data_IF_451958472297
#
_entry.id   IF_451958472297
#
_cell.length_a   1.000
_cell.length_b   1.000
_cell.length_c   1.000
_cell.angle_alpha   90.00
_cell.angle_beta   90.00
_cell.angle_gamma   90.00
#
_symmetry.space_group_name_H-M   'P 1'
#
loop_
_entity.id
_entity.type
_entity.pdbx_description
1 polymer ?
#
# COMPACT_ATOMS: atom_id res chain seq x y z
N UNK A 1 45.72 -34.76 14.37
CA UNK A 1 45.32 -35.87 14.43
C UNK A 1 43.96 -35.62 15.76
N UNK A 2 42.76 -35.71 15.56
CA UNK A 2 41.88 -35.86 16.27
C UNK A 2 39.74 -36.40 15.84
N UNK A 3 40.12 -36.98 15.90
CA UNK A 3 38.89 -38.53 15.31
C UNK A 3 37.10 -37.76 15.55
N UNK A 4 36.55 -38.03 14.01
CA UNK A 4 35.54 -38.01 14.27
C UNK A 4 34.47 -38.98 14.91
N UNK A 5 33.36 -38.78 15.65
CA UNK A 5 32.92 -39.72 16.35
C UNK A 5 31.73 -39.15 16.37
N UNK A 6 30.66 -39.30 16.10
CA UNK A 6 28.85 -39.29 16.29
C UNK A 6 28.11 -40.00 17.12
N UNK A 7 27.69 -39.68 18.51
CA UNK A 7 26.85 -41.00 19.20
C UNK A 7 25.49 -40.31 18.85
N UNK A 8 24.66 -41.26 18.40
CA UNK A 8 23.52 -42.04 18.47
C UNK A 8 22.19 -41.56 18.32
N UNK A 9 21.14 -42.04 17.54
CA UNK A 9 20.01 -41.53 17.51
C UNK A 9 19.42 -42.86 18.40
N UNK A 10 18.44 -41.82 19.73
CA UNK A 10 17.07 -42.83 20.36
C UNK A 10 15.88 -42.71 19.78
N UNK A 11 15.83 -43.14 18.59
CA UNK A 11 14.32 -43.45 18.35
C UNK A 11 13.42 -43.71 19.81
N UNK A 12 12.54 -43.06 19.55
CA UNK A 12 11.68 -42.90 21.34
C UNK A 12 10.35 -42.96 20.48
N UNK A 13 9.06 -43.44 20.56
CA UNK A 13 7.89 -43.78 19.77
C UNK A 13 7.13 -42.75 20.28
N UNK A 14 5.92 -42.45 19.59
CA UNK A 14 4.82 -42.47 19.80
C UNK A 14 4.12 -42.10 21.13
N UNK A 15 3.76 -40.79 22.21
CA UNK A 15 2.55 -41.38 22.55
C UNK A 15 2.20 -39.46 22.60
N UNK A 16 0.70 -39.27 22.02
CA UNK A 16 0.14 -38.37 22.23
C UNK A 16 -0.67 -38.00 23.57
N UNK A 17 -0.37 -37.40 24.23
CA UNK A 17 -1.25 -36.99 25.18
C UNK A 17 -1.57 -35.51 24.76
N UNK A 18 -3.03 -36.10 24.79
CA UNK A 18 -4.18 -34.63 24.48
C UNK A 18 -4.32 -33.94 25.62
N UNK A 19 -3.53 -32.46 26.11
CA UNK A 19 -3.46 -31.97 27.24
C UNK A 19 -4.60 -30.86 26.86
N UNK A 20 -6.14 -30.49 27.18
CA UNK A 20 -6.57 -29.81 26.83
C UNK A 20 -6.22 -29.04 28.08
N UNK A 21 -5.60 -27.87 27.58
CA UNK A 21 -6.09 -26.48 28.14
C UNK A 21 -5.13 -25.01 27.64
N UNK A 22 -5.21 -24.32 27.16
CA UNK A 22 -5.13 -23.13 26.95
C UNK A 22 -4.46 -22.77 25.50
N UNK A 23 -5.05 -22.66 24.36
CA UNK A 23 -4.58 -21.78 23.03
C UNK A 23 -3.51 -20.67 23.12
N UNK A 24 -2.49 -21.19 23.55
CA UNK A 24 -1.49 -20.04 22.94
C UNK A 24 -1.20 -20.17 21.55
N UNK A 25 -1.25 -19.17 21.00
CA UNK A 25 -0.42 -18.95 19.59
C UNK A 25 0.45 -19.49 19.34
N UNK A 26 1.26 -20.32 18.17
CA UNK A 26 2.16 -20.79 18.06
C UNK A 26 3.35 -19.76 18.18
N UNK A 27 4.12 -19.71 19.43
CA UNK A 27 5.28 -19.10 19.37
C UNK A 27 6.14 -18.68 18.54
N UNK A 28 6.25 -17.74 17.92
CA UNK A 28 6.98 -18.09 16.79
C UNK A 28 8.28 -16.69 17.26
N UNK A 29 9.45 -17.98 16.99
CA UNK A 29 10.57 -17.08 17.31
C UNK A 29 11.18 -16.37 16.58
N UNK A 30 11.35 -14.85 16.04
CA UNK A 30 11.95 -14.06 15.02
C UNK A 30 13.84 -14.47 15.45
N UNK A 31 14.31 -15.56 14.20
CA UNK A 31 15.80 -15.48 14.55
C UNK A 31 16.40 -14.10 14.31
N UNK A 32 17.58 -13.89 15.69
CA UNK A 32 18.74 -12.70 15.29
C UNK A 32 19.06 -13.49 13.76
N UNK A 33 19.01 -12.70 12.55
CA UNK A 33 19.10 -13.24 11.23
C UNK A 33 19.76 -12.43 10.25
N UNK A 34 20.73 -12.18 9.83
CA UNK A 34 21.43 -11.62 8.43
C UNK A 34 20.67 -11.93 7.12
N UNK A 35 19.04 -12.34 7.46
CA UNK A 35 18.43 -12.32 6.61
C UNK A 35 16.67 -11.34 6.77
N UNK A 36 17.24 -10.31 7.71
CA UNK A 36 16.37 -9.80 8.06
C UNK A 36 16.99 -8.40 7.43
N UNK A 37 16.09 -7.35 6.32
CA UNK A 37 16.66 -6.46 5.48
C UNK A 37 15.33 -5.54 5.62
N UNK A 38 15.82 -4.52 6.05
CA UNK A 38 14.44 -3.09 6.28
C UNK A 38 13.80 -3.06 5.00
N UNK A 39 12.52 -2.71 4.62
CA UNK A 39 12.00 -3.13 4.08
C UNK A 39 11.00 -1.32 3.40
N UNK A 40 10.98 -1.08 4.95
CA UNK A 40 10.44 0.71 5.13
C UNK A 40 9.94 0.79 6.31
N UNK A 41 9.96 2.56 6.72
CA UNK A 41 9.92 3.22 7.92
C UNK A 41 8.23 3.56 7.72
N UNK A 42 7.78 3.61 8.96
CA UNK A 42 6.75 4.00 9.38
C UNK A 42 6.89 5.07 10.69
N UNK A 43 5.49 5.64 11.08
CA UNK A 43 5.39 6.73 12.35
C UNK A 43 5.72 5.37 13.46
N UNK A 44 6.44 5.38 14.40
CA UNK A 44 6.48 4.53 15.14
C UNK A 44 6.84 2.65 15.33
N UNK A 45 7.02 2.34 13.79
CA UNK A 45 6.92 1.08 12.97
C UNK A 45 8.15 1.19 12.25
N UNK A 46 8.73 -0.20 11.76
CA UNK A 46 9.69 -1.02 11.01
C UNK A 46 8.83 -1.77 10.61
N UNK A 47 8.94 -2.14 9.11
CA UNK A 47 8.82 -3.04 8.04
C UNK A 47 10.28 -4.18 8.06
N UNK A 48 10.15 -5.25 7.96
CA UNK A 48 11.83 -6.11 7.62
C UNK A 48 10.97 -7.65 6.99
N UNK A 49 11.88 -7.34 5.65
CA UNK A 49 11.36 -8.52 5.00
C UNK A 49 12.23 -10.04 5.94
N UNK A 50 12.02 -10.68 5.77
CA UNK A 50 12.45 -12.28 6.28
C UNK A 50 12.79 -13.21 5.17
N UNK A 51 13.85 -13.71 4.54
CA UNK A 51 13.67 -14.88 3.97
C UNK A 51 13.30 -15.87 5.01
N UNK A 52 13.11 -17.07 4.23
CA UNK A 52 12.64 -18.18 4.93
C UNK A 52 13.38 -19.56 4.27
N UNK A 53 15.13 -19.47 3.99
CA UNK A 53 15.26 -20.59 3.86
C UNK A 53 15.00 -22.08 3.93
N UNK A 54 14.74 -23.07 3.58
CA UNK A 54 14.30 -24.44 4.48
C UNK A 54 15.59 -25.41 3.85
N UNK A 55 16.35 -25.70 4.31
CA UNK A 55 17.34 -26.56 4.78
C UNK A 55 17.28 -27.75 3.86
N UNK A 56 16.13 -28.30 4.52
CA UNK A 56 15.62 -29.48 4.34
C UNK A 56 15.36 -30.02 2.46
N UNK A 57 14.57 -28.64 1.91
CA UNK A 57 14.35 -28.43 0.05
C UNK A 57 15.54 -27.57 -0.33
N UNK A 58 16.43 -27.78 0.57
CA UNK A 58 17.73 -26.58 -0.54
C UNK A 58 16.78 -25.16 -1.15
N UNK A 59 15.58 -25.07 -0.51
CA UNK A 59 15.06 -23.79 -1.07
C UNK A 59 14.59 -22.97 -0.09
N UNK A 60 14.34 -21.59 -0.99
CA UNK A 60 13.27 -20.46 0.01
C UNK A 60 11.93 -20.84 0.11
N UNK A 61 11.45 -20.51 1.25
CA UNK A 61 9.99 -20.50 1.25
C UNK A 61 9.29 -19.26 0.49
N UNK A 62 8.39 -18.80 0.46
CA UNK A 62 7.83 -17.41 -0.03
C UNK A 62 8.01 -16.48 1.25
N UNK A 63 8.75 -15.37 0.84
CA UNK A 63 9.22 -14.30 2.00
C UNK A 63 8.09 -14.07 2.91
N UNK A 64 8.28 -13.15 3.84
CA UNK A 64 7.16 -12.92 4.76
C UNK A 64 7.78 -11.61 5.49
N UNK A 65 6.99 -9.99 5.26
CA UNK A 65 7.17 -9.32 6.09
C UNK A 65 6.49 -9.58 7.68
N UNK A 66 7.92 -8.27 8.19
CA UNK A 66 7.76 -8.49 10.08
C UNK A 66 7.59 -6.89 9.98
N UNK A 67 6.61 -6.17 10.48
CA UNK A 67 5.95 -4.97 11.54
C UNK A 67 6.47 -5.08 12.99
N UNK A 68 7.47 -4.50 12.97
CA UNK A 68 7.73 -4.42 14.63
C UNK A 68 7.81 -2.83 14.72
N UNK A 69 7.59 -2.95 16.30
CA UNK A 69 7.53 -1.27 17.08
C UNK A 69 9.18 -0.59 17.34
N UNK A 70 9.02 0.36 16.97
CA UNK A 70 10.35 1.30 17.41
C UNK A 70 10.38 1.33 18.55
N UNK A 71 11.80 0.92 19.21
CA UNK A 71 12.26 0.90 20.85
C UNK A 71 11.83 2.74 21.25
N UNK A 72 12.10 3.67 20.38
CA UNK A 72 12.35 4.66 20.95
C UNK A 72 10.83 5.53 20.76
N UNK A 73 9.54 4.84 20.79
CA UNK A 73 8.80 5.36 20.32
C UNK A 73 7.28 4.99 21.55
N UNK A 74 6.64 5.89 22.11
CA UNK A 74 5.45 5.59 22.93
C UNK A 74 5.26 4.07 22.64
N UNK A 75 5.70 3.07 23.48
CA UNK A 75 4.79 1.89 23.50
C UNK A 75 3.66 1.71 23.06
N UNK A 76 2.92 2.09 24.15
CA UNK A 76 1.31 1.76 24.37
C UNK A 76 0.61 1.96 23.39
N UNK A 77 0.79 3.22 22.54
CA UNK A 77 -0.47 2.98 21.68
C UNK A 77 0.18 2.26 20.66
N UNK A 78 1.10 2.26 19.93
CA UNK A 78 1.27 1.90 18.69
C UNK A 78 1.67 0.14 18.81
N UNK A 79 1.67 -0.24 20.27
CA UNK A 79 1.01 -1.90 20.48
C UNK A 79 -0.01 -1.96 20.27
N UNK A 80 -0.83 -0.89 20.63
CA UNK A 80 -2.66 -0.94 20.46
C UNK A 80 -3.01 -1.34 19.08
N UNK A 81 -2.48 -0.26 18.25
CA UNK A 81 -2.59 0.21 16.79
C UNK A 81 -2.05 -1.12 16.09
N UNK A 82 -0.70 -1.72 16.88
CA UNK A 82 -0.21 -2.98 15.70
C UNK A 82 -1.36 -4.34 16.23
N UNK A 83 -1.40 -4.50 17.24
CA UNK A 83 -2.06 -5.69 17.79
C UNK A 83 -3.59 -5.07 16.89
N UNK A 84 -4.46 -4.20 16.75
CA UNK A 84 -5.81 -3.83 16.36
C UNK A 84 -5.51 -4.36 14.66
N UNK A 85 -4.24 -4.02 14.12
CA UNK A 85 -3.97 -4.55 12.61
C UNK A 85 -4.43 -5.88 12.36
N UNK A 86 -3.18 -6.47 13.29
CA UNK A 86 -2.87 -8.26 13.32
C UNK A 86 -4.74 -8.67 13.71
N UNK A 87 -5.73 -8.04 14.57
CA UNK A 87 -7.42 -8.53 14.33
C UNK A 87 -7.72 -8.05 13.12
N UNK A 88 -7.51 -7.41 12.88
CA UNK A 88 -8.10 -7.08 11.25
C UNK A 88 -7.71 -7.87 10.01
N UNK A 89 -6.54 -7.95 10.18
CA UNK A 89 -6.00 -8.83 9.06
C UNK A 89 -6.07 -10.06 9.04
N UNK A 90 -6.08 -11.20 10.57
CA UNK A 90 -6.75 -11.80 10.46
C UNK A 90 -7.99 -12.20 10.16
N UNK A 91 -8.54 -11.51 9.68
CA UNK A 91 -10.43 -11.50 9.58
C UNK A 91 -10.31 -11.91 7.95
N UNK A 92 -9.20 -10.81 7.20
CA UNK A 92 -9.59 -10.33 6.21
C UNK A 92 -8.87 -11.65 4.99
N UNK A 93 -9.88 -12.27 4.12
CA UNK A 93 -9.26 -13.00 2.69
C UNK A 93 -9.90 -12.60 1.85
N UNK A 94 -9.08 -11.90 0.76
CA UNK A 94 -9.30 -11.57 -0.16
C UNK A 94 -7.65 -11.60 -1.12
N UNK A 95 -7.73 -11.57 -2.85
CA UNK A 95 -6.77 -11.90 -3.55
C UNK A 95 -5.66 -10.59 -3.06
N UNK A 96 -6.59 -9.29 -3.37
CA UNK A 96 -5.51 -7.86 -3.38
C UNK A 96 -5.73 -7.68 -2.13
N UNK A 97 -5.64 -7.97 -0.93
CA UNK A 97 -5.10 -8.09 0.41
C UNK A 97 -4.25 -8.46 0.35
N UNK A 98 -3.12 -8.05 1.70
CA UNK A 98 -1.92 -8.44 2.01
C UNK A 98 -2.39 -9.77 3.07
N UNK A 99 -1.86 -11.55 2.80
CA UNK A 99 -2.70 -12.20 3.72
C UNK A 99 -1.74 -12.03 5.11
N UNK A 100 -2.43 -12.18 6.11
CA UNK A 100 -1.82 -12.67 7.33
C UNK A 100 -1.17 -13.90 7.83
N UNK A 101 -0.24 -13.81 8.51
CA UNK A 101 0.80 -14.90 8.58
C UNK A 101 0.48 -15.20 10.31
N UNK A 102 0.97 -14.10 11.45
CA UNK A 102 0.94 -14.46 12.55
C UNK A 102 1.03 -13.10 13.65
N UNK A 103 0.65 -12.82 14.81
CA UNK A 103 1.03 -12.18 15.35
C UNK A 103 1.87 -12.90 16.90
N UNK A 104 2.58 -11.99 17.51
CA UNK A 104 3.41 -12.44 18.46
C UNK A 104 4.25 -11.80 18.97
N UNK A 105 4.73 -11.79 20.52
CA UNK A 105 6.40 -11.41 20.57
C UNK A 105 7.93 -11.71 20.18
N UNK A 106 8.34 -10.79 19.73
CA UNK A 106 9.81 -11.45 19.20
C UNK A 106 10.48 -11.69 20.88
N UNK A 107 11.79 -11.93 20.22
CA UNK A 107 12.88 -12.75 21.50
C UNK A 107 13.25 -11.46 22.56
N UNK A 108 12.63 -10.26 22.14
CA UNK A 108 13.16 -8.98 22.82
C UNK A 108 11.98 -8.38 23.73
N UNK A 109 10.61 -9.27 23.40
CA UNK A 109 9.94 -9.61 24.31
C UNK A 109 8.58 -8.18 23.34
N UNK A 110 9.31 -7.74 22.23
CA UNK A 110 8.30 -6.35 21.54
C UNK A 110 7.16 -7.46 20.63
N UNK A 111 5.86 -6.46 20.42
CA UNK A 111 4.85 -7.36 19.65
C UNK A 111 5.58 -6.86 18.06
N UNK A 112 5.21 -8.07 17.14
CA UNK A 112 5.83 -8.62 15.91
C UNK A 112 4.17 -8.49 15.00
N UNK A 113 4.09 -8.62 14.09
CA UNK A 113 3.16 -8.91 13.40
C UNK A 113 3.68 -9.70 12.24
N UNK A 114 3.81 -10.69 11.95
CA UNK A 114 3.95 -11.04 10.18
C UNK A 114 2.61 -11.13 9.09
N UNK A 115 3.24 -10.54 8.08
CA UNK A 115 2.25 -11.38 7.17
C UNK A 115 2.95 -11.34 5.54
N UNK A 116 1.78 -11.78 5.05
CA UNK A 116 2.92 -11.59 3.26
C UNK A 116 3.60 -10.79 2.51
N UNK A 117 4.51 -10.80 2.36
CA UNK A 117 5.45 -9.54 1.61
C UNK A 117 4.96 -8.79 0.47
N UNK A 118 5.21 -8.14 -0.11
CA UNK A 118 5.03 -7.37 -1.20
C UNK A 118 6.52 -7.55 -1.61
N UNK A 119 6.41 -6.74 -2.73
CA UNK A 119 7.66 -6.55 -4.03
C UNK A 119 8.04 -5.15 -3.95
N UNK A 120 7.09 -4.27 -4.12
CA UNK A 120 7.71 -3.13 -3.75
C UNK A 120 6.52 -2.49 -4.09
N UNK A 121 6.42 -1.38 -3.35
CA UNK A 121 5.50 -0.35 -3.05
C UNK A 121 5.45 0.83 -4.46
N UNK A 122 3.91 1.43 -4.39
CA UNK A 122 3.42 1.77 -6.11
C UNK A 122 3.99 3.08 -5.62
N UNK A 123 3.91 3.72 -4.17
CA UNK A 123 5.03 4.50 -3.97
C UNK A 123 6.51 4.14 -4.78
N UNK A 124 7.41 3.25 -4.41
CA UNK A 124 8.74 3.06 -4.76
C UNK A 124 8.75 3.21 -6.40
N UNK A 125 7.57 2.54 -6.53
CA UNK A 125 7.80 2.61 -8.04
C UNK A 125 7.62 4.09 -9.41
N UNK A 126 6.41 5.14 -8.22
CA UNK A 126 6.44 6.27 -8.74
C UNK A 126 7.37 7.45 -8.59
N UNK A 127 8.43 6.51 -7.35
CA UNK A 127 9.48 7.57 -7.02
C UNK A 127 10.52 7.36 -8.39
N UNK A 128 11.05 5.96 -8.34
CA UNK A 128 11.42 5.53 -9.65
C UNK A 128 11.57 6.30 -11.15
N UNK A 129 10.22 5.91 -11.13
CA UNK A 129 9.56 6.90 -12.17
C UNK A 129 9.85 8.79 -12.93
N UNK A 130 9.90 9.06 -11.79
CA UNK A 130 10.53 10.72 -11.32
C UNK A 130 11.57 11.10 -11.21
N UNK A 131 12.37 10.22 -10.23
CA UNK A 131 13.92 10.12 -10.47
C UNK A 131 14.30 10.03 -11.98
N UNK A 132 13.80 8.73 -12.84
CA UNK A 132 14.65 8.62 -14.20
C UNK A 132 13.62 9.40 -15.35
N UNK A 133 12.80 10.48 -15.15
CA UNK A 133 12.44 11.65 -16.08
C UNK A 133 11.63 10.43 -17.07
N UNK A 134 10.78 9.26 -16.49
CA UNK A 134 9.94 8.30 -17.59
C UNK A 134 9.07 8.38 -17.62
N UNK A 135 8.33 9.87 -16.99
CA UNK A 135 6.70 10.31 -17.54
C UNK A 135 5.80 9.02 -16.39
N UNK A 136 4.69 9.65 -17.14
CA UNK A 136 3.60 8.85 -16.45
C UNK A 136 3.57 7.33 -16.07
N UNK A 137 3.21 6.67 -15.24
CA UNK A 137 3.12 5.12 -15.40
C UNK A 137 2.00 4.92 -16.50
N UNK A 138 1.81 3.87 -16.83
CA UNK A 138 1.64 3.51 -18.13
C UNK A 138 -0.18 2.99 -17.89
N UNK A 139 -0.92 3.70 -18.99
CA UNK A 139 -2.18 3.44 -18.54
C UNK A 139 -2.92 2.02 -18.32
N UNK A 140 -2.21 1.11 -18.78
CA UNK A 140 -2.75 -0.28 -18.63
C UNK A 140 -2.37 -0.77 -17.10
N UNK A 141 -1.60 -0.16 -16.65
CA UNK A 141 -0.73 -0.96 -15.34
C UNK A 141 -1.49 0.36 -14.22
N UNK A 142 -1.74 1.33 -14.96
CA UNK A 142 -2.87 2.11 -14.09
C UNK A 142 -4.57 1.75 -13.93
N UNK A 143 -5.01 0.99 -15.11
CA UNK A 143 -6.07 0.62 -14.91
C UNK A 143 -6.04 -1.07 -14.00
N UNK A 144 -4.51 -2.02 -14.08
CA UNK A 144 -4.87 -2.77 -13.27
C UNK A 144 -4.79 -2.52 -11.78
N UNK A 145 -3.81 -1.58 -11.52
CA UNK A 145 -3.92 -0.76 -9.95
C UNK A 145 -5.49 -0.89 -9.88
N UNK A 146 -6.25 0.17 -10.40
CA UNK A 146 -7.36 0.55 -10.17
C UNK A 146 -8.30 -0.75 -9.96
N UNK A 147 -8.21 -1.86 -10.72
CA UNK A 147 -9.55 -2.82 -10.45
C UNK A 147 -8.88 -3.72 -9.54
N UNK A 148 -7.55 -4.03 -8.95
CA UNK A 148 -7.14 -4.16 -8.03
C UNK A 148 -7.37 -3.65 -6.69
N UNK A 149 -7.27 -2.83 -6.35
CA UNK A 149 -7.34 -1.77 -5.50
C UNK A 149 -9.31 -1.69 -5.25
N UNK A 150 -10.01 -1.21 -6.58
CA UNK A 150 -11.42 -0.90 -6.06
C UNK A 150 -12.09 -2.53 -5.44
N UNK A 151 -11.29 -3.48 -6.02
CA UNK A 151 -11.48 -5.21 -5.64
C UNK A 151 -11.56 -5.23 -4.32
N UNK A 152 -10.34 -5.10 -3.61
CA UNK A 152 -10.15 -4.95 -2.32
C UNK A 152 -10.72 -3.87 -1.88
N UNK A 153 -11.29 -2.95 -1.96
CA UNK A 153 -12.04 -1.93 -1.41
C UNK A 153 -13.81 -1.91 -1.47
N UNK A 154 -14.25 -2.95 -2.45
CA UNK A 154 -15.45 -3.58 -2.57
C UNK A 154 -15.96 -4.59 -1.32
N UNK A 155 -14.51 -5.34 -1.21
CA UNK A 155 -14.86 -6.64 0.03
C UNK A 155 -14.73 -5.80 1.08
N UNK A 156 -13.63 -4.73 1.44
CA UNK A 156 -14.32 -4.23 2.77
C UNK A 156 -14.96 -3.32 3.31
N UNK A 157 -15.45 -2.61 1.91
CA UNK A 157 -16.98 -1.73 2.37
C UNK A 157 -17.60 -2.85 2.37
N UNK A 158 -18.47 -3.80 1.42
CA UNK A 158 -19.47 -4.33 1.52
C UNK A 158 -19.14 -5.77 2.08
N UNK A 159 -17.97 -6.44 2.31
CA UNK A 159 -18.60 -7.40 3.18
C UNK A 159 -17.92 -7.52 4.45
N UNK A 160 -17.15 -6.65 4.69
CA UNK A 160 -16.34 -6.80 6.14
C UNK A 160 -16.97 -5.60 6.74
N UNK A 161 -17.61 -4.49 6.36
CA UNK A 161 -18.36 -2.92 6.80
C UNK A 161 -16.90 -2.13 7.61
N UNK A 162 -15.71 -2.57 6.75
CA UNK A 162 -14.76 -1.79 7.39
C UNK A 162 -14.07 -0.62 5.78
N UNK A 163 -13.50 0.91 6.78
CA UNK A 163 -13.02 1.35 5.88
C UNK A 163 -11.40 1.22 6.26
N UNK A 164 -10.61 1.39 4.96
CA UNK A 164 -9.23 1.58 5.11
C UNK A 164 -8.95 2.22 5.86
N UNK A 165 -9.23 3.34 5.33
CA UNK A 165 -8.83 4.76 6.37
C UNK A 165 -7.35 5.45 6.03
N UNK A 166 -6.85 4.75 5.29
CA UNK A 166 -5.40 5.22 5.00
C UNK A 166 -5.31 4.80 2.91
N UNK A 167 -5.68 5.14 2.71
CA UNK A 167 -5.06 4.65 1.19
C UNK A 167 -4.52 5.97 0.53
N UNK A 168 -3.34 5.41 0.01
CA UNK A 168 -2.55 5.92 -0.37
C UNK A 168 -1.34 4.89 -1.15
N UNK A 169 -0.67 5.14 -2.35
CA UNK A 169 0.57 4.52 -3.22
C UNK A 169 1.69 3.91 -2.08
N UNK A 170 1.61 4.68 -0.85
CA UNK A 170 3.02 3.52 0.45
C UNK A 170 2.04 2.75 0.82
N UNK A 171 0.71 2.04 0.91
CA UNK A 171 -0.14 1.28 0.95
C UNK A 171 -0.43 0.71 0.31
N UNK A 172 0.01 0.51 -1.18
CA UNK A 172 -0.28 -0.42 -2.50
C UNK A 172 1.07 -0.93 -2.55
N UNK A 173 0.61 -2.47 -2.88
CA UNK A 173 1.47 -3.84 -3.05
C UNK A 173 1.80 -4.25 -4.37
N UNK A 174 3.08 -4.08 -5.51
CA UNK A 174 3.44 -4.70 -6.20
C UNK A 174 3.66 -5.72 -6.64
N UNK A 175 3.44 -6.38 -7.04
CA UNK A 175 3.72 -8.23 -7.15
C UNK A 175 4.14 -8.31 -9.00
N UNK A 176 5.18 -9.14 -9.24
CA UNK A 176 5.33 -9.90 -10.32
C UNK A 176 5.05 -9.04 -11.30
N UNK A 177 5.51 -7.62 -11.19
CA UNK A 177 5.27 -6.75 -12.77
C UNK A 177 3.81 -6.31 -12.62
N UNK A 178 3.26 -5.71 -11.80
CA UNK A 178 1.46 -5.68 -11.86
C UNK A 178 0.98 -6.77 -12.18
N UNK A 179 1.32 -7.78 -12.37
CA UNK A 179 0.52 -9.25 -12.01
C UNK A 179 -0.65 -9.21 -10.85
N UNK A 180 -0.26 -8.64 -9.77
CA UNK A 180 -0.93 -8.58 -8.93
C UNK A 180 -0.74 -7.62 -7.55
N UNK A 181 -1.83 -6.65 -7.16
CA UNK A 181 -1.80 -5.39 -6.60
C UNK A 181 -2.72 -5.70 -5.25
N UNK A 182 -1.56 -5.90 -4.15
CA UNK A 182 -2.83 -5.61 -3.12
C UNK A 182 -2.66 -4.44 -1.93
N UNK A 183 -3.67 -4.78 -1.30
CA UNK A 183 -3.93 -3.24 -0.20
C UNK A 183 -2.73 -4.21 1.49
N UNK A 184 -2.10 -2.67 1.87
CA UNK A 184 -1.64 -3.38 3.18
C UNK A 184 -1.33 -2.51 4.04
N UNK A 185 -1.82 -2.45 5.21
CA UNK A 185 -1.46 -1.31 6.48
C UNK A 185 -2.77 -1.00 6.78
N UNK A 186 -3.43 -1.67 7.76
CA UNK A 186 -4.96 -2.16 8.51
C UNK A 186 -4.75 -1.50 9.86
N UNK A 187 -4.07 -0.51 10.51
CA UNK A 187 -3.59 0.09 11.70
C UNK A 187 -4.58 1.04 12.10
N UNK A 188 -4.93 1.90 11.00
CA UNK A 188 -6.16 2.32 11.77
C UNK A 188 -7.45 2.30 10.32
N UNK A 189 -8.11 1.05 10.31
CA UNK A 189 -9.32 0.82 9.66
C UNK A 189 -10.28 1.08 10.72
N UNK A 190 -11.01 1.99 10.30
CA UNK A 190 -12.70 2.48 11.22
C UNK A 190 -13.85 1.22 10.91
N UNK A 191 -14.35 1.03 11.42
CA UNK A 191 -15.92 0.08 11.88
C UNK A 191 -17.01 0.53 11.30
N UNK A 192 -17.62 0.11 9.70
CA UNK A 192 -18.82 1.05 9.14
C UNK A 192 -20.28 0.40 9.76
N UNK A 193 -20.97 1.01 10.05
CA UNK A 193 -22.63 0.75 10.34
C UNK A 193 -22.84 -0.10 8.88
N UNK A 194 -24.57 -0.32 8.81
CA UNK A 194 -24.91 -1.10 7.79
C UNK A 194 -25.31 0.03 6.40
N UNK A 195 -25.36 1.45 6.59
CA UNK A 195 -25.32 2.05 5.49
C UNK A 195 -23.77 2.59 5.11
N UNK A 196 -22.65 1.90 5.47
CA UNK A 196 -21.43 2.38 4.80
C UNK A 196 -20.87 4.11 5.34
N UNK A 197 -21.47 4.12 6.79
CA UNK A 197 -21.06 5.48 7.13
C UNK A 197 -20.29 5.07 8.68
N UNK A 198 -19.07 5.87 8.88
CA UNK A 198 -18.09 4.95 10.03
C UNK A 198 -18.65 4.78 11.19
N UNK A 199 -18.66 4.13 12.25
CA UNK A 199 -19.24 3.92 13.14
C UNK A 199 -18.97 5.45 14.45
N UNK A 200 -17.53 5.81 13.81
CA UNK A 200 -17.43 6.77 14.88
C UNK A 200 -16.34 7.85 13.85
N UNK A 201 -16.53 9.08 13.78
CA UNK A 201 -15.91 9.63 12.86
C UNK A 201 -14.47 10.07 13.26
N UNK A 202 -14.25 10.33 14.30
CA UNK A 202 -12.93 10.90 15.14
C UNK A 202 -11.71 9.83 14.90
N UNK A 203 -12.02 8.24 15.22
CA UNK A 203 -11.23 7.17 14.53
C UNK A 203 -10.74 7.52 13.06
N UNK A 204 -11.17 7.90 12.45
CA UNK A 204 -10.44 7.67 10.98
C UNK A 204 -9.59 8.89 11.34
N UNK A 205 -8.23 8.77 10.79
CA UNK A 205 -7.35 8.96 10.37
C UNK A 205 -6.59 9.86 9.33
N UNK A 206 -6.78 8.93 8.72
CA UNK A 206 -5.94 9.40 6.81
C UNK A 206 -4.60 10.43 7.28
N UNK A 207 -3.91 10.66 6.06
CA UNK A 207 -2.91 11.19 6.06
C UNK A 207 -3.41 12.47 4.64
N UNK A 208 -3.05 13.24 5.10
CA UNK A 208 -3.73 14.70 5.06
C UNK A 208 -3.58 14.80 3.43
N UNK A 209 -2.83 14.58 2.66
CA UNK A 209 -2.60 15.32 1.27
C UNK A 209 -3.83 14.32 0.45
N UNK A 210 -3.99 13.21 1.38
CA UNK A 210 -5.38 11.90 0.61
C UNK A 210 -6.73 12.15 0.98
N UNK A 211 -6.44 12.70 2.16
CA UNK A 211 -7.97 12.89 3.04
C UNK A 211 -9.14 13.77 1.97
N UNK A 212 -10.43 13.46 1.85
CA UNK A 212 -10.94 14.23 1.52
C UNK A 212 -11.96 15.75 2.08
N UNK A 213 -12.67 16.24 1.44
CA UNK A 213 -13.18 17.36 2.16
C UNK A 213 -14.25 17.06 3.10
N UNK A 214 -14.72 16.18 3.18
CA UNK A 214 -15.24 16.23 4.68
C UNK A 214 -14.94 15.55 5.60
N UNK A 215 -13.39 15.24 5.69
CA UNK A 215 -12.53 14.76 6.87
C UNK A 215 -12.24 16.42 7.53
N UNK A 216 -11.79 17.42 6.74
CA UNK A 216 -11.61 18.77 7.20
C UNK A 216 -12.60 19.64 7.60
N UNK A 217 -13.92 19.20 6.99
CA UNK A 217 -15.40 20.21 7.72
C UNK A 217 -16.12 19.41 8.77
N UNK A 218 -15.62 18.17 9.25
CA UNK A 218 -15.76 17.48 10.47
C UNK A 218 -17.43 16.86 9.50
N UNK A 219 -17.67 16.57 8.25
CA UNK A 219 -18.91 15.86 7.73
C UNK A 219 -18.71 14.10 7.85
N UNK A 220 -19.86 13.50 7.52
CA UNK A 220 -19.93 12.12 8.36
C UNK A 220 -19.10 11.43 7.12
N UNK A 221 -18.38 11.04 7.81
CA UNK A 221 -17.08 9.77 7.05
C UNK A 221 -17.89 8.71 6.73
N UNK A 222 -17.53 8.23 5.51
CA UNK A 222 -18.27 7.19 4.45
C UNK A 222 -17.34 6.24 4.14
N UNK A 223 -17.60 5.47 2.92
CA UNK A 223 -17.54 4.57 2.12
C UNK A 223 -16.35 5.51 0.96
N UNK A 224 -17.45 6.51 0.68
CA UNK A 224 -16.40 7.53 -0.20
C UNK A 224 -15.78 8.21 0.00
N UNK A 225 -15.15 8.37 1.70
CA UNK A 225 -13.79 8.82 1.74
C UNK A 225 -12.25 8.33 1.10
N UNK A 226 -12.56 6.48 1.40
CA UNK A 226 -11.66 6.14 0.41
C UNK A 226 -11.48 6.04 -0.78
N UNK A 227 -12.58 6.32 -1.36
CA UNK A 227 -13.10 6.49 -2.65
C UNK A 227 -12.44 8.03 -3.26
N UNK A 228 -12.50 8.76 -2.39
CA UNK A 228 -11.57 10.15 -2.53
C UNK A 228 -10.14 9.99 -2.81
N UNK A 229 -9.69 9.28 -1.56
CA UNK A 229 -8.43 8.72 -1.37
C UNK A 229 -7.54 7.90 -2.69
N UNK A 230 -8.30 6.92 -3.41
CA UNK A 230 -8.68 6.42 -4.42
C UNK A 230 -8.40 6.57 -5.76
N UNK A 231 -9.19 7.58 -5.72
CA UNK A 231 -9.11 8.90 -6.77
C UNK A 231 -7.64 9.53 -7.08
N UNK A 232 -7.07 9.42 -5.92
CA UNK A 232 -5.72 10.16 -5.65
C UNK A 232 -4.54 9.34 -5.87
N UNK A 233 -4.24 8.60 -5.50
CA UNK A 233 -3.57 7.26 -5.95
C UNK A 233 -3.34 7.38 -7.51
N UNK A 234 -4.42 7.40 -7.94
CA UNK A 234 -4.38 7.81 -9.91
C UNK A 234 -3.88 8.63 -9.91
N UNK A 235 -4.31 10.03 -9.45
CA UNK A 235 -3.16 11.04 -9.73
C UNK A 235 -1.68 11.04 -9.43
N UNK A 236 -1.54 10.38 -8.32
CA UNK A 236 -0.18 10.12 -7.83
C UNK A 236 0.66 9.25 -9.04
N UNK A 237 0.32 8.21 -9.55
CA UNK A 237 0.98 7.30 -10.69
C UNK A 237 0.80 8.26 -11.88
N UNK A 238 0.21 9.45 -12.14
CA UNK A 238 0.45 10.28 -13.19
C UNK A 238 1.09 11.33 -12.85
N UNK A 239 1.37 12.34 -12.00
CA UNK A 239 1.65 13.26 -11.39
C UNK A 239 3.32 12.89 -10.98
N UNK A 240 3.09 11.94 -10.84
CA UNK A 240 4.44 11.48 -10.36
C UNK A 240 5.17 11.77 -8.70
N UNK A 241 3.78 12.45 -7.73
CA UNK A 241 4.26 13.02 -6.79
C UNK A 241 2.92 12.98 -6.01
N UNK A 242 3.13 13.33 -4.87
CA UNK A 242 2.14 13.13 -3.63
C UNK A 242 0.82 14.70 -3.81
N UNK A 243 0.03 14.22 -3.84
CA UNK A 243 -1.20 15.44 -3.91
C UNK A 243 -1.09 16.81 -3.45
N UNK A 244 -0.92 17.66 -3.69
CA UNK A 244 -1.09 18.98 -3.99
C UNK A 244 0.81 19.56 -2.93
N UNK A 245 1.55 18.64 -2.64
CA UNK A 245 3.34 18.91 -2.61
C UNK A 245 3.81 19.96 -2.90
N UNK A 246 3.67 20.07 -4.54
CA UNK A 246 4.06 20.90 -5.18
C UNK A 246 3.81 22.58 -4.93
N UNK A 247 2.73 22.65 -4.46
CA UNK A 247 2.85 24.02 -3.90
C UNK A 247 3.41 24.41 -2.23
N UNK A 248 4.17 23.72 -2.06
CA UNK A 248 5.01 23.59 -0.79
C UNK A 248 6.40 23.60 -1.38
N UNK A 249 6.71 23.92 -3.10
CA UNK A 249 8.14 23.63 -3.33
C UNK A 249 8.18 25.07 -3.62
N UNK A 250 9.03 25.53 -3.42
CA UNK A 250 9.69 26.64 -3.62
C UNK A 250 11.31 26.32 -3.78
N UNK A 251 11.74 26.48 -4.91
CA UNK A 251 13.43 26.46 -5.29
C UNK A 251 13.93 27.60 -4.89
N UNK A 252 14.36 28.12 -4.09
CA UNK A 252 15.08 29.32 -3.27
C UNK A 252 15.43 28.35 -1.44
N UNK A 253 16.57 27.72 -1.22
CA UNK A 253 17.64 27.59 -0.31
C UNK A 253 18.08 28.76 0.09
N UNK A 254 17.97 29.05 1.30
CA UNK A 254 18.26 29.95 2.00
C UNK A 254 19.99 30.06 2.20
N UNK A 255 21.30 31.16 1.84
CA UNK A 255 22.19 30.96 2.08
C UNK A 255 22.85 30.64 3.22
N UNK A 256 23.37 30.21 3.84
CA UNK A 256 24.22 30.45 5.06
C UNK A 256 24.48 31.83 5.62
N UNK A 257 24.44 32.51 4.96
CA UNK A 257 24.91 33.89 5.08
C UNK A 257 23.67 35.16 4.88
N UNK A 258 22.82 34.58 4.25
CA UNK A 258 21.30 35.18 4.53
C UNK A 258 21.23 36.14 5.42
N UNK A 259 21.00 37.33 5.03
CA UNK A 259 20.60 38.36 6.05
C UNK A 259 19.28 38.20 6.66
N UNK A 260 19.29 38.99 8.09
CA UNK A 260 17.88 39.04 8.39
C UNK A 260 16.39 39.28 7.85
N UNK A 261 16.61 40.12 7.13
CA UNK A 261 15.61 40.63 6.08
C UNK A 261 15.35 39.64 5.10
N UNK A 262 16.41 38.85 4.63
CA UNK A 262 15.87 37.83 3.33
C UNK A 262 15.63 36.44 4.20
N UNK A 263 15.45 36.24 5.38
CA UNK A 263 15.21 35.15 6.10
C UNK A 263 13.38 35.38 6.41
N UNK A 264 13.25 36.51 7.01
CA UNK A 264 11.95 37.29 7.00
C UNK A 264 11.27 37.18 5.38
N UNK A 265 12.14 36.96 4.62
CA UNK A 265 11.00 37.24 3.37
C UNK A 265 10.97 35.71 2.84
N UNK A 266 11.73 34.54 2.75
CA UNK A 266 11.75 33.49 2.90
C UNK A 266 10.71 32.70 4.16
N UNK A 267 10.47 32.97 5.34
CA UNK A 267 9.88 32.77 6.41
C UNK A 267 8.26 33.27 5.96
N UNK A 268 8.34 34.81 5.05
CA UNK A 268 6.56 34.95 5.14
C UNK A 268 6.63 34.27 3.10
N UNK A 269 7.13 33.79 2.65
CA UNK A 269 7.11 32.93 1.22
C UNK A 269 6.64 31.35 1.74
N UNK A 270 7.40 30.76 2.56
CA UNK A 270 7.02 29.55 3.44
C UNK A 270 5.51 29.42 3.64
N UNK A 271 5.29 30.76 4.36
CA UNK A 271 4.01 30.88 4.98
C UNK A 271 3.07 30.84 3.79
N UNK A 272 3.10 31.64 3.00
CA UNK A 272 2.13 31.63 2.03
C UNK A 272 2.36 30.02 1.39
N UNK A 273 3.26 29.09 1.00
CA UNK A 273 3.18 28.20 0.32
C UNK A 273 2.31 27.25 1.34
N UNK A 274 2.33 27.18 2.71
CA UNK A 274 2.02 26.43 3.64
C UNK A 274 0.35 26.61 3.69
N UNK A 275 -0.09 27.99 3.51
CA UNK A 275 -1.26 28.40 2.62
C UNK A 275 -2.26 27.88 1.93
N UNK A 276 -1.27 27.90 0.80
CA UNK A 276 -1.97 27.46 -0.37
C UNK A 276 -1.72 25.79 -0.45
N UNK A 277 -0.99 25.19 0.36
CA UNK A 277 -1.14 23.39 0.06
C UNK A 277 -2.45 23.36 1.28
N UNK A 278 -2.35 24.21 2.31
CA UNK A 278 -3.93 23.62 3.05
C UNK A 278 -4.97 24.34 2.64
N UNK A 279 -5.36 24.75 1.43
CA UNK A 279 -6.30 25.66 1.81
C UNK A 279 -6.42 24.36 0.35
N UNK A 280 -5.59 23.73 -0.21
CA UNK A 280 -6.04 22.73 -1.21
C UNK A 280 -6.46 21.66 -1.10
N UNK A 281 -6.54 21.18 0.39
CA UNK A 281 -6.61 19.81 0.65
C UNK A 281 -8.26 19.24 1.09
N UNK A 282 -8.14 18.07 0.25
CA UNK A 282 -9.77 17.89 0.17
C UNK A 282 -10.37 18.37 -1.03
N UNK A 283 -9.37 19.24 -1.87
CA UNK A 283 -9.54 19.42 -2.92
C UNK A 283 -9.08 18.26 -4.72
N UNK A 284 -9.77 18.23 -5.62
CA UNK A 284 -9.06 17.68 -6.40
C UNK A 284 -8.12 18.67 -7.04
N UNK A 285 -6.88 17.39 -7.42
CA UNK A 285 -5.74 18.21 -7.80
C UNK A 285 -6.17 18.23 -9.52
N UNK A 286 -5.40 19.49 -10.11
CA UNK A 286 -5.18 19.66 -11.58
C UNK A 286 -4.55 18.22 -12.25
N UNK A 287 -4.50 17.51 -13.36
CA UNK A 287 -3.95 16.71 -13.68
C UNK A 287 -2.47 17.15 -14.96
N UNK A 288 -1.53 16.91 -14.78
CA UNK A 288 -0.77 17.39 -16.11
C UNK A 288 -1.09 16.74 -17.45
N UNK A 289 -2.26 17.55 -17.76
CA UNK A 289 -2.44 17.27 -19.58
C UNK A 289 -1.72 17.01 -20.43
N UNK A 290 -0.71 17.23 -20.28
CA UNK A 290 0.17 17.59 -21.81
C UNK A 290 0.92 16.01 -21.87
N UNK A 291 0.76 15.45 -20.93
CA UNK A 291 1.71 14.50 -20.47
C UNK A 291 0.94 13.00 -21.00
N UNK A 292 -0.07 13.30 -21.64
CA UNK A 292 -1.28 12.12 -21.44
C UNK A 292 -1.89 11.85 -22.99
N UNK A 293 -1.98 10.54 -23.37
CA UNK A 293 -2.71 10.00 -24.85
C UNK A 293 -4.05 10.26 -24.44
N UNK A 294 -4.47 9.21 -25.70
CA UNK A 294 -6.07 8.58 -25.74
C UNK A 294 -6.20 7.33 -24.75
N UNK A 295 -4.79 6.50 -24.43
CA UNK A 295 -5.54 5.57 -23.48
C UNK A 295 -5.55 5.87 -22.33
N UNK A 296 -5.06 7.11 -21.59
CA UNK A 296 -5.93 6.87 -20.55
C UNK A 296 -7.09 7.87 -20.02
N UNK A 297 -7.61 7.98 -21.10
CA UNK A 297 -9.04 8.39 -20.93
C UNK A 297 -10.00 7.82 -20.01
N UNK A 298 -10.22 6.49 -19.95
CA UNK A 298 -10.54 5.70 -18.81
C UNK A 298 -9.79 6.07 -17.08
N UNK A 299 -8.51 5.96 -17.35
CA UNK A 299 -8.10 6.53 -16.03
C UNK A 299 -8.34 7.71 -15.47
N UNK A 300 -8.55 8.70 -16.57
CA UNK A 300 -9.18 10.15 -16.08
C UNK A 300 -10.58 10.40 -15.78
N UNK A 301 -11.66 9.21 -16.26
CA UNK A 301 -12.91 8.90 -16.18
C UNK A 301 -12.89 8.89 -14.60
N UNK A 302 -11.95 7.75 -14.24
CA UNK A 302 -12.38 7.02 -13.08
C UNK A 302 -11.59 7.92 -11.79
N UNK A 303 -10.66 9.19 -12.57
CA UNK A 303 -9.77 10.25 -11.12
C UNK A 303 -10.86 11.19 -10.48
N UNK A 304 -11.65 11.68 -12.08
CA UNK A 304 -12.95 12.72 -11.89
C UNK A 304 -13.76 12.24 -11.04
N UNK A 305 -14.09 11.14 -11.70
CA UNK A 305 -15.59 10.57 -10.74
C UNK A 305 -15.31 10.03 -9.25
N UNK A 306 -14.37 9.76 -8.99
CA UNK A 306 -13.79 9.52 -7.33
C UNK A 306 -13.02 10.76 -6.50
N UNK A 307 -12.96 11.78 -7.18
CA UNK A 307 -12.28 12.94 -6.34
C UNK A 307 -13.10 13.84 -6.61
N UNK A 308 -14.63 13.35 -7.01
CA UNK A 308 -15.81 14.48 -7.09
C UNK A 308 -15.81 14.95 -6.00
N UNK A 309 -16.28 16.72 -5.31
CA UNK A 309 -16.24 17.43 -4.31
C UNK A 309 -17.87 17.10 -3.86
N UNK A 310 -18.42 16.39 -3.87
CA UNK A 310 -20.07 15.88 -3.21
C UNK A 310 -19.66 14.42 -3.43
N UNK A 311 -19.29 13.85 -1.81
CA UNK A 311 -19.09 12.28 -1.52
C UNK A 311 -20.17 11.56 -2.37
N UNK A 312 -21.61 11.96 -2.03
CA UNK A 312 -22.27 11.53 -2.92
C UNK A 312 -22.61 10.82 -4.35
N UNK A 313 -21.75 11.42 -4.80
CA UNK A 313 -21.60 12.01 -6.74
C UNK A 313 -20.15 11.01 -6.61
N UNK A 314 -19.71 10.69 -5.63
CA UNK A 314 -18.39 9.59 -5.84
C UNK A 314 -19.26 8.42 -6.25
N UNK A 315 -18.74 7.35 -7.35
CA UNK A 315 -18.78 6.25 -7.07
C UNK A 315 -18.39 5.05 -6.09
N UNK A 316 -19.36 4.36 -5.77
CA UNK A 316 -18.61 2.77 -4.76
C UNK A 316 -17.29 2.56 -5.38
N UNK A 317 -16.59 1.35 -4.60
CA UNK A 317 -15.90 0.37 -5.09
C UNK A 317 -16.64 -0.19 -5.89
N UNK A 318 -17.85 -0.88 -5.44
CA UNK A 318 -18.50 -1.94 -6.27
C UNK A 318 -19.02 -1.36 -7.98
N UNK A 319 -19.18 -0.11 -7.94
CA UNK A 319 -19.25 0.60 -8.91
C UNK A 319 -17.82 0.26 -10.39
N UNK A 320 -16.99 0.97 -9.60
CA UNK A 320 -16.21 0.87 -9.91
C UNK A 320 -15.33 -0.44 -10.48
N UNK A 321 -15.37 -1.52 -9.73
CA UNK A 321 -15.28 -3.07 -10.33
C UNK A 321 -16.24 -3.40 -11.37
N UNK A 322 -17.34 -3.11 -11.35
CA UNK A 322 -18.28 -3.45 -12.86
C UNK A 322 -18.42 -2.98 -14.03
N UNK A 323 -17.68 -1.41 -13.90
CA UNK A 323 -17.62 -0.61 -14.77
C UNK A 323 -15.67 -1.15 -15.78
N UNK A 324 -15.40 -1.16 -14.56
CA UNK A 324 -13.81 -1.84 -15.05
C UNK A 324 -14.03 -3.16 -15.89
N UNK A 325 -14.61 -4.28 -15.09
CA UNK A 325 -14.65 -5.50 -15.59
C UNK A 325 -15.62 -5.37 -16.87
N UNK A 326 -16.72 -4.64 -17.09
CA UNK A 326 -17.27 -4.51 -18.98
C UNK A 326 -16.41 -3.59 -19.71
N UNK A 327 -15.69 -2.92 -19.41
CA UNK A 327 -14.32 -2.39 -20.27
C UNK A 327 -13.55 -3.49 -20.83
N UNK A 328 -13.32 -4.02 -19.72
CA UNK A 328 -12.21 -5.89 -20.03
C UNK A 328 -13.13 -6.76 -21.20
N UNK A 329 -14.40 -6.51 -21.02
CA UNK A 329 -15.17 -7.51 -21.49
C UNK A 329 -15.36 -6.67 -23.18
N UNK A 330 -15.53 -5.97 -23.35
CA UNK A 330 -15.36 -4.96 -24.73
C UNK A 330 -14.38 -4.98 -25.31
N UNK A 331 -13.49 -4.91 -24.37
CA UNK A 331 -12.19 -4.81 -25.45
C UNK A 331 -11.61 -6.29 -25.93
N UNK A 332 -11.79 -7.60 -24.66
CA UNK A 332 -11.66 -8.93 -25.48
C UNK A 332 -12.67 -8.89 -26.89
N UNK A 333 -14.12 -8.14 -26.88
CA UNK A 333 -14.71 -9.00 -27.97
C UNK A 333 -14.22 -7.88 -29.13
N UNK A 334 -13.84 -6.94 -29.25
CA UNK A 334 -13.48 -6.11 -30.72
C UNK A 334 -12.02 -6.50 -30.73
N UNK A 335 -11.35 -7.48 -29.84
CA UNK A 335 -10.11 -8.09 -30.51
C UNK A 335 -8.84 -7.14 -30.12
N UNK A 336 -8.95 -6.37 -29.66
CA UNK A 336 -7.50 -5.70 -29.35
C UNK A 336 -6.52 -6.82 -28.37
N UNK A 337 -5.83 -6.91 -29.13
CA UNK A 337 -4.43 -7.87 -29.00
C UNK A 337 -3.49 -7.34 -27.54
N UNK A 338 -3.54 -7.98 -26.78
CA UNK A 338 -2.31 -7.11 -25.93
C UNK A 338 -0.77 -7.64 -26.90
N UNK A 339 -0.43 -6.31 -26.85
CA UNK A 339 0.92 -6.46 -28.13
C UNK A 339 2.26 -7.28 -27.80
N UNK A 340 1.96 -7.63 -26.17
CA UNK A 340 2.89 -8.33 -25.51
C UNK A 340 2.98 -9.89 -26.46
N UNK A 341 2.65 -10.29 -27.41
CA UNK A 341 2.52 -11.66 -28.16
C UNK A 341 3.76 -11.40 -29.38
N UNK A 342 3.90 -10.37 -30.14
CA UNK A 342 4.74 -10.06 -31.06
C UNK A 342 6.28 -10.24 -30.93
N UNK A 343 7.07 -10.20 -29.87
CA UNK A 343 8.61 -10.20 -29.47
C UNK A 343 8.58 -11.87 -29.84
N UNK A 344 7.76 -12.88 -29.88
CA UNK A 344 8.55 -14.66 -29.83
C UNK A 344 8.65 -15.13 -31.31
N UNK A 345 8.85 -14.50 -32.28
CA UNK A 345 8.51 -14.72 -33.50
C UNK A 345 9.09 -14.88 -34.95
N UNK A 346 10.33 -13.83 -34.36
CA UNK A 346 11.19 -14.01 -35.66
C UNK A 346 12.74 -13.78 -35.04
N UNK A 347 12.98 -15.81 -35.23
CA UNK A 347 14.66 -15.76 -35.53
C UNK A 347 14.52 -16.98 -36.64
N UNK A 348 14.23 -16.62 -37.57
CA UNK A 348 14.94 -17.66 -38.38
C UNK A 348 15.84 -17.55 -39.50
N UNK A 349 17.42 -17.57 -39.01
CA UNK A 349 18.12 -18.27 -40.18
C UNK A 349 19.39 -16.84 -40.77
N UNK A 350 20.72 -17.30 -40.18
CA UNK A 350 21.84 -17.62 -41.06
C UNK A 350 22.49 -18.06 -40.79
N UNK A 351 22.90 -19.27 -41.53
CA UNK A 351 24.12 -19.73 -42.06
C UNK A 351 25.12 -18.81 -42.38
N UNK A 352 26.35 -18.54 -42.57
CA UNK A 352 27.47 -19.13 -43.76
C UNK A 352 28.69 -19.46 -43.48
N UNK A 353 28.68 -20.23 -44.31
CA UNK A 353 29.93 -20.85 -44.98
C UNK A 353 30.88 -21.85 -43.56
#
# INVERSE_FOLDING_TARGET
>A
MSEFVTPDVKRTRSSLKIDRETESSPKFVIPPSPFLKQLGYGTGVNVYLLERFSPLKDSYNSPWAVKKINRKTEFTEFSKRLSYEADILKSLKHPNIIGYRSYGKGKDGMPCLMMESGEKSLLSIIECHCENELGPLPAANILKVCSDVASALQYLHVTKRLLHGDIKSANVLIMGDFKTVKLCDFGVAVKLTEKGEACNDEDYVGTECWSASEVFTGDKITTKTDMFAFGLIIWEMIALSPPHVGKLNFEEDLDEQASQEDIEIWEAKQAKCDAEYFKSLGSRPQIPLSELDEEYLPVMEIFYACTESDPNLRPSAKQIVHSLNCLDEIHKSIGVKDEKEREVGEDKGATPI
#
